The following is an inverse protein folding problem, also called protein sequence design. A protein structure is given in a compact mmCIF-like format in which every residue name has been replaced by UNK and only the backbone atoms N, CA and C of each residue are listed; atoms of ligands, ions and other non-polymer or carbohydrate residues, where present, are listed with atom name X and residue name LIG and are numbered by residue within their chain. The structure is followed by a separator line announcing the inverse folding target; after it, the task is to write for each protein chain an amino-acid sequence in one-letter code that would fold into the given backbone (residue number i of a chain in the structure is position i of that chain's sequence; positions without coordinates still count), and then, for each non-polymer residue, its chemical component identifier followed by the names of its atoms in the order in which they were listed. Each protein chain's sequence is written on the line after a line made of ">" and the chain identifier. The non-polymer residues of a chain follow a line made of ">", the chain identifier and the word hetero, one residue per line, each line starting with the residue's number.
data_IF_160107504248
#
_entry.id   IF_160107504248
#
_cell.length_a   1.000
_cell.length_b   1.000
_cell.length_c   1.000
_cell.angle_alpha   90.00
_cell.angle_beta   90.00
_cell.angle_gamma   90.00
#
_symmetry.space_group_name_H-M   'P 1'
#
loop_
_entity.id
_entity.type
_entity.pdbx_description
1 polymer ?
#
# COMPACT_ATOMS: atom_id res chain seq x y z
N UNK A 1 -8.18 -9.22 17.57
CA UNK A 1 -8.58 -7.42 17.12
C UNK A 1 -9.33 -7.21 15.90
N UNK A 2 -9.12 -7.53 14.58
CA UNK A 2 -9.73 -7.89 13.45
C UNK A 2 -11.19 -8.40 13.03
N UNK A 3 -10.90 -9.06 13.92
CA UNK A 3 -12.36 -9.66 13.81
C UNK A 3 -13.34 -9.17 14.78
N UNK A 4 -13.05 -8.35 15.91
CA UNK A 4 -13.54 -7.71 16.83
C UNK A 4 -14.29 -6.51 16.05
N UNK A 5 -13.11 -5.57 15.86
CA UNK A 5 -13.48 -4.54 14.61
C UNK A 5 -14.71 -4.71 13.57
N UNK A 6 -14.32 -6.03 12.79
CA UNK A 6 -15.26 -6.45 12.02
C UNK A 6 -16.80 -6.78 11.90
N UNK A 7 -16.83 -7.58 13.12
CA UNK A 7 -17.87 -7.59 14.11
C UNK A 7 -18.58 -6.25 14.19
N UNK A 8 -17.89 -5.37 15.05
CA UNK A 8 -18.54 -4.33 16.13
C UNK A 8 -18.75 -3.27 14.56
N UNK A 9 -17.97 -3.66 13.57
CA UNK A 9 -18.71 -2.80 11.76
C UNK A 9 -19.52 -2.92 11.38
N UNK A 10 -19.95 -4.21 11.21
CA UNK A 10 -21.09 -4.87 11.07
C UNK A 10 -22.32 -4.71 11.31
N UNK A 11 -22.06 -5.10 12.49
CA UNK A 11 -23.29 -4.77 13.33
C UNK A 11 -23.80 -3.95 13.12
N UNK A 12 -23.58 -2.65 13.62
CA UNK A 12 -23.30 -0.96 13.93
C UNK A 12 -24.03 -1.01 12.51
N UNK A 13 -22.92 -0.85 11.01
CA UNK A 13 -23.81 -0.51 9.54
C UNK A 13 -25.21 -1.56 9.02
N UNK A 14 -24.61 -2.64 9.36
CA UNK A 14 -25.46 -3.63 8.37
C UNK A 14 -27.09 -3.82 9.50
N UNK A 15 -26.50 -4.34 10.88
CA UNK A 15 -27.91 -4.64 11.41
C UNK A 15 -28.17 -3.67 11.83
N UNK A 16 -27.66 -2.85 12.48
CA UNK A 16 -28.57 -1.76 13.52
C UNK A 16 -29.43 -0.85 12.33
N UNK A 17 -28.40 -0.24 11.47
CA UNK A 17 -29.02 0.88 10.39
C UNK A 17 -29.40 0.47 9.01
N UNK A 18 -29.60 -1.35 9.00
CA UNK A 18 -29.86 -2.10 7.82
C UNK A 18 -29.59 -2.01 6.99
N UNK A 19 -28.42 -1.72 7.05
CA UNK A 19 -27.32 -1.00 5.53
C UNK A 19 -27.67 -2.63 4.61
N UNK A 20 -27.69 -3.08 3.48
CA UNK A 20 -27.67 -3.83 2.26
C UNK A 20 -25.76 -3.81 2.15
N UNK A 21 -25.12 -2.86 2.03
CA UNK A 21 -23.98 -2.78 1.90
C UNK A 21 -23.09 -3.11 2.99
N UNK A 22 -22.58 -4.76 2.39
CA UNK A 22 -21.12 -4.94 3.14
C UNK A 22 -19.54 -4.39 2.63
N UNK A 23 -19.54 -4.14 1.35
CA UNK A 23 -18.64 -3.31 0.53
C UNK A 23 -18.22 -1.83 1.58
N UNK A 24 -19.07 -1.40 2.23
CA UNK A 24 -18.72 -0.40 3.03
C UNK A 24 -18.15 -0.44 4.42
N UNK A 25 -18.30 -1.59 4.93
CA UNK A 25 -17.70 -2.19 6.04
C UNK A 25 -16.41 -2.34 5.81
N UNK A 26 -16.18 -3.38 5.17
CA UNK A 26 -14.71 -3.37 3.90
C UNK A 26 -14.11 -2.11 4.45
N UNK A 27 -14.31 -1.30 3.59
CA UNK A 27 -13.60 0.11 3.24
C UNK A 27 -13.63 0.70 4.45
N UNK A 28 -14.75 1.04 5.82
CA UNK A 28 -14.15 1.44 6.81
C UNK A 28 -13.14 1.09 7.38
N UNK A 29 -12.56 -0.41 7.08
CA UNK A 29 -11.86 -1.51 7.97
C UNK A 29 -10.42 -1.71 7.71
N UNK A 30 -10.65 -0.75 6.30
CA UNK A 30 -9.20 -0.12 5.78
C UNK A 30 -8.10 0.34 6.65
N UNK A 31 -8.72 1.51 7.41
CA UNK A 31 -7.94 2.16 8.47
C UNK A 31 -7.37 1.70 9.45
N UNK A 32 -8.22 0.23 9.82
CA UNK A 32 -7.64 -0.30 10.54
C UNK A 32 -6.37 -1.74 10.07
N UNK A 33 -5.83 -1.45 9.25
CA UNK A 33 -5.11 -2.56 8.28
C UNK A 33 -3.76 -1.42 8.69
N UNK A 34 -3.82 -0.46 8.25
CA UNK A 34 -2.68 0.48 8.72
C UNK A 34 -1.97 0.83 9.89
N UNK A 35 -2.71 0.14 10.92
CA UNK A 35 -2.14 -1.04 12.21
C UNK A 35 -1.58 -1.99 12.54
N UNK A 36 -3.04 -2.66 11.50
CA UNK A 36 -2.50 -4.30 11.81
C UNK A 36 -1.46 -4.92 10.85
N UNK A 37 -1.43 -4.66 9.27
CA UNK A 37 -0.64 -5.09 8.76
C UNK A 37 0.96 -5.03 9.29
N UNK A 38 1.49 -3.43 9.63
CA UNK A 38 2.93 -3.57 10.20
C UNK A 38 3.13 -4.44 11.27
N UNK A 39 2.14 -4.81 12.52
CA UNK A 39 2.18 -5.53 13.41
C UNK A 39 2.64 -6.97 12.91
N UNK A 40 1.77 -7.88 11.74
CA UNK A 40 2.11 -9.02 11.29
C UNK A 40 3.72 -9.39 10.68
N UNK A 41 3.57 -7.67 9.95
CA UNK A 41 4.87 -7.83 8.91
C UNK A 41 6.09 -7.54 9.31
N UNK A 42 6.38 -6.94 10.88
CA UNK A 42 7.09 -6.25 11.78
C UNK A 42 8.26 -7.45 12.22
N UNK A 43 7.93 -8.77 12.11
CA UNK A 43 8.99 -9.89 12.69
C UNK A 43 9.18 -10.45 11.77
N UNK A 44 8.12 -10.67 10.53
CA UNK A 44 9.14 -11.68 9.13
C UNK A 44 10.79 -11.76 9.34
N UNK A 45 11.06 -10.82 9.15
CA UNK A 45 12.71 -10.47 8.72
C UNK A 45 13.82 -10.00 10.03
N UNK A 46 13.11 -9.38 10.47
CA UNK A 46 14.15 -8.39 11.58
C UNK A 46 13.77 -8.77 12.83
N UNK A 47 13.39 -10.14 13.29
CA UNK A 47 13.04 -10.69 14.52
C UNK A 47 14.20 -11.27 13.89
N UNK A 48 14.42 -12.09 12.88
CA UNK A 48 15.69 -13.31 12.76
C UNK A 48 17.36 -12.57 12.33
N UNK A 49 17.06 -11.30 11.88
CA UNK A 49 18.46 -10.31 12.12
C UNK A 49 18.90 -9.95 13.15
N UNK A 50 18.10 -9.94 14.25
CA UNK A 50 18.17 -9.47 15.36
C UNK A 50 18.64 -10.75 16.24
N UNK A 51 17.86 -11.94 16.26
CA UNK A 51 18.80 -12.85 16.72
C UNK A 51 19.60 -14.14 16.28
N UNK A 52 20.76 -13.39 14.59
CA UNK A 52 21.69 -13.67 14.00
C UNK A 52 21.14 -14.94 13.61
N UNK A 53 19.65 -15.74 13.12
CA UNK A 53 18.94 -17.09 12.78
C UNK A 53 18.94 -16.87 11.58
N UNK A 54 19.42 -15.53 10.44
CA UNK A 54 19.31 -15.02 9.28
C UNK A 54 20.52 -16.14 8.76
N UNK A 55 21.68 -16.46 8.84
CA UNK A 55 22.92 -16.89 8.55
C UNK A 55 22.40 -18.96 8.77
N UNK A 56 21.55 -18.91 9.67
CA UNK A 56 21.21 -20.72 9.77
C UNK A 56 19.95 -20.68 8.23
N UNK A 57 19.26 -19.66 7.95
CA UNK A 57 18.41 -19.86 6.49
C UNK A 57 19.53 -19.84 5.57
N UNK A 58 20.09 -18.75 5.38
CA UNK A 58 21.36 -18.41 4.26
C UNK A 58 22.11 -20.03 4.17
N UNK A 59 21.99 -20.68 4.95
CA UNK A 59 23.25 -21.58 4.54
C UNK A 59 22.28 -23.02 4.34
N UNK A 60 20.88 -22.88 4.47
CA UNK A 60 19.67 -24.22 3.86
C UNK A 60 19.66 -24.53 2.65
N UNK A 61 19.71 -25.58 2.04
CA UNK A 61 19.52 -25.72 1.04
C UNK A 61 18.15 -25.64 0.09
N UNK A 62 17.35 -24.42 0.48
CA UNK A 62 16.65 -23.81 -0.22
C UNK A 62 17.09 -22.08 -0.60
N UNK A 63 16.56 -21.63 -1.68
CA UNK A 63 16.83 -20.75 -2.82
C UNK A 63 16.06 -19.52 -2.34
N UNK A 64 16.64 -18.23 -2.25
CA UNK A 64 15.92 -17.49 -1.13
C UNK A 64 14.57 -16.28 -1.33
N UNK A 65 14.48 -16.57 -2.84
CA UNK A 65 13.31 -16.60 -3.32
C UNK A 65 11.92 -17.56 -2.55
N UNK A 66 11.96 -18.75 -2.95
CA UNK A 66 11.51 -19.32 -1.77
C UNK A 66 11.14 -19.48 -0.49
N UNK A 67 12.33 -18.83 -0.02
CA UNK A 67 12.23 -18.29 1.82
C UNK A 67 11.30 -16.94 1.76
N UNK A 68 11.42 -16.03 0.87
CA UNK A 68 11.37 -14.84 0.71
C UNK A 68 9.57 -15.32 0.72
N UNK A 69 8.66 -16.42 -0.32
CA UNK A 69 7.64 -16.50 -0.63
C UNK A 69 6.92 -16.84 0.16
N UNK A 70 7.44 -18.18 0.86
CA UNK A 70 7.01 -18.99 2.20
C UNK A 70 7.07 -18.08 3.47
N UNK A 71 7.36 -17.14 3.76
CA UNK A 71 7.34 -15.95 4.86
C UNK A 71 6.10 -15.27 4.66
N UNK A 72 6.16 -14.34 3.72
CA UNK A 72 5.02 -13.86 3.04
C UNK A 72 3.78 -14.68 2.67
N UNK A 73 3.60 -15.51 2.30
CA UNK A 73 2.72 -16.69 2.42
C UNK A 73 2.01 -17.37 3.76
N UNK A 74 3.19 -16.97 4.67
CA UNK A 74 2.43 -17.41 6.27
C UNK A 74 1.73 -15.69 6.49
N UNK A 75 2.04 -14.86 6.12
CA UNK A 75 2.01 -13.05 6.88
C UNK A 75 0.37 -13.54 6.03
N UNK A 76 0.13 -13.55 4.70
CA UNK A 76 -1.33 -13.80 4.01
C UNK A 76 -2.14 -14.54 4.47
N UNK A 77 -1.52 -15.72 5.03
CA UNK A 77 -2.47 -16.83 5.85
C UNK A 77 -3.03 -16.22 6.87
N UNK A 78 -1.86 -15.57 7.85
CA UNK A 78 -2.36 -15.35 9.26
C UNK A 78 -3.91 -14.14 8.50
N UNK A 79 -3.34 -13.25 7.89
CA UNK A 79 -4.51 -12.02 7.36
C UNK A 79 -5.50 -12.83 7.13
N UNK A 80 -5.74 -13.69 5.72
CA UNK A 80 -6.93 -14.47 5.46
C UNK A 80 -7.70 -14.93 6.75
N UNK A 81 -7.43 -15.70 7.80
CA UNK A 81 -7.49 -15.85 8.78
C UNK A 81 -9.02 -15.29 9.27
N UNK A 82 -9.36 -14.43 9.71
CA UNK A 82 -10.13 -13.24 10.41
C UNK A 82 -11.44 -13.04 9.02
N UNK A 83 -10.43 -12.98 7.68
CA UNK A 83 -11.44 -12.53 6.82
C UNK A 83 -12.00 -13.70 6.43
N UNK A 84 -11.25 -14.80 6.60
CA UNK A 84 -12.54 -15.97 6.26
C UNK A 84 -13.71 -16.06 7.04
N UNK A 85 -13.85 -15.83 8.32
CA UNK A 85 -14.86 -15.46 8.47
C UNK A 85 -16.10 -14.05 8.51
N UNK A 86 -15.22 -13.42 7.47
CA UNK A 86 -15.74 -12.34 6.97
C UNK A 86 -17.01 -13.05 5.42
N UNK A 87 -16.33 -13.92 4.98
CA UNK A 87 -16.92 -14.78 3.90
C UNK A 87 -18.45 -15.30 4.68
N UNK A 88 -18.42 -15.43 5.47
CA UNK A 88 -19.90 -15.94 6.21
C UNK A 88 -21.02 -14.77 6.22
N UNK A 89 -20.82 -14.10 6.45
CA UNK A 89 -20.97 -12.60 7.23
C UNK A 89 -22.33 -11.43 6.00
N UNK A 90 -22.23 -12.04 4.57
CA UNK A 90 -23.00 -11.09 3.20
C UNK A 90 -24.31 -12.36 3.23
N UNK A 91 -22.94 -13.60 4.07
CA UNK A 91 -24.88 -14.71 3.47
C UNK A 91 -26.15 -14.42 4.56
N UNK A 92 -25.47 -13.93 5.44
CA UNK A 92 -26.40 -13.90 7.13
C UNK A 92 -27.16 -12.56 6.61
N UNK A 93 -26.29 -11.50 5.86
CA UNK A 93 -27.44 -10.44 5.40
C UNK A 93 -28.58 -10.93 4.28
N UNK A 94 -27.79 -11.65 3.49
CA UNK A 94 -28.95 -12.29 2.48
C UNK A 94 -29.95 -13.17 3.48
N UNK A 95 -29.84 -14.09 4.48
CA UNK A 95 -31.34 -14.71 4.74
C UNK A 95 -31.91 -13.32 5.37
N UNK A 96 -32.04 -12.15 5.44
CA UNK A 96 -32.68 -11.04 6.12
C UNK A 96 -32.60 -9.64 4.97
N UNK A 97 -32.51 -9.87 3.80
CA UNK A 97 -32.82 -8.80 3.13
C UNK A 97 -31.78 -8.81 1.21
N UNK A 98 -32.26 -8.09 0.29
CA UNK A 98 -31.26 -8.29 -1.01
C UNK A 98 -30.55 -7.65 -0.75
N UNK A 99 -29.45 -8.54 -1.06
CA UNK A 99 -27.89 -8.03 -0.95
C UNK A 99 -26.92 -8.82 -1.80
N UNK A 100 -26.44 -8.17 -2.65
CA UNK A 100 -25.66 -7.87 -3.84
C UNK A 100 -24.22 -9.00 -3.52
N UNK A 101 -24.44 -10.33 -3.83
CA UNK A 101 -23.33 -11.54 -3.27
C UNK A 101 -21.93 -11.27 -3.81
N UNK A 102 -22.12 -10.67 -5.56
CA UNK A 102 -21.11 -10.52 -5.84
C UNK A 102 -20.51 -9.17 -5.46
N UNK A 103 -20.67 -8.38 -5.28
CA UNK A 103 -20.29 -7.00 -5.16
C UNK A 103 -19.63 -7.04 -3.45
N UNK A 104 -20.27 -8.28 -2.21
CA UNK A 104 -19.76 -8.72 -1.56
C UNK A 104 -18.32 -9.26 -1.69
N UNK A 105 -18.70 -10.16 -2.48
CA UNK A 105 -17.51 -11.19 -2.28
C UNK A 105 -16.00 -10.67 -3.27
N UNK A 106 -16.35 -9.74 -4.44
CA UNK A 106 -15.76 -9.53 -5.12
C UNK A 106 -14.86 -8.05 -3.86
N UNK A 107 -15.46 -7.09 -3.04
CA UNK A 107 -14.47 -6.26 -2.14
C UNK A 107 -14.03 -7.48 -1.21
N UNK A 108 -14.30 -8.03 -0.45
CA UNK A 108 -13.54 -9.51 0.20
C UNK A 108 -12.02 -9.88 -0.59
N UNK A 109 -12.60 -10.10 -1.75
CA UNK A 109 -11.18 -10.43 -2.70
C UNK A 109 -10.06 -9.20 -2.97
N UNK A 110 -11.11 -8.34 -3.23
CA UNK A 110 -10.31 -6.67 -2.64
C UNK A 110 -9.76 -6.35 -1.81
N UNK A 111 -10.23 -6.76 -0.46
CA UNK A 111 -9.17 -5.84 0.63
C UNK A 111 -8.50 -7.68 0.99
N UNK A 112 -8.59 -8.87 0.36
CA UNK A 112 -7.48 -9.73 0.96
C UNK A 112 -6.25 -8.92 -0.17
N UNK A 113 -6.32 -8.58 -1.57
CA UNK A 113 -5.09 -8.30 -2.76
C UNK A 113 -4.72 -7.38 -2.15
N UNK A 114 -5.20 -6.26 -1.18
CA UNK A 114 -5.49 -4.40 -0.52
C UNK A 114 -4.17 -5.13 0.31
N UNK A 115 -4.70 -6.06 1.55
CA UNK A 115 -3.80 -6.30 2.42
C UNK A 115 -2.80 -7.18 2.11
N UNK A 116 -2.86 -7.94 0.96
CA UNK A 116 -1.50 -8.61 0.78
C UNK A 116 -0.14 -7.70 -0.48
N UNK A 117 -0.53 -6.61 -0.44
CA UNK A 117 0.03 -5.78 -1.04
C UNK A 117 0.67 -4.94 -0.14
N UNK A 118 0.26 -4.86 0.94
CA UNK A 118 0.52 -4.04 2.06
C UNK A 118 1.62 -4.81 2.84
N UNK A 119 1.08 -6.04 2.98
CA UNK A 119 1.97 -6.91 3.86
C UNK A 119 3.51 -7.23 3.04
N UNK A 120 2.92 -7.34 1.40
CA UNK A 120 4.56 -7.04 0.76
C UNK A 120 5.45 -5.91 0.85
N UNK A 121 5.02 -4.75 0.74
CA UNK A 121 6.00 -3.37 1.82
C UNK A 121 6.30 -3.53 3.16
N UNK A 122 5.29 -4.00 3.73
CA UNK A 122 6.15 -4.35 5.13
C UNK A 122 7.35 -5.50 5.08
N UNK A 123 6.67 -6.63 4.69
CA UNK A 123 7.73 -7.63 4.25
C UNK A 123 9.11 -6.91 4.02
N UNK A 124 8.71 -6.01 2.54
CA UNK A 124 10.45 -5.46 2.44
C UNK A 124 10.97 -4.46 3.33
N UNK A 125 10.02 -4.13 3.98
CA UNK A 125 10.98 -2.80 5.20
C UNK A 125 11.55 -3.54 6.55
N UNK A 126 10.70 -4.52 6.70
CA UNK A 126 11.42 -5.44 7.50
C UNK A 126 12.44 -6.05 7.27
N UNK A 127 13.04 -6.78 6.33
CA UNK A 127 14.17 -7.20 5.56
C UNK A 127 15.19 -6.19 5.52
N UNK A 128 14.80 -4.56 5.80
CA UNK A 128 15.67 -3.70 5.60
C UNK A 128 16.31 -3.47 6.89
N UNK A 129 15.56 -3.76 8.14
CA UNK A 129 16.07 -3.43 9.50
C UNK A 129 16.29 -4.49 10.35
N UNK A 130 17.06 -4.21 11.28
CA UNK A 130 17.77 -5.02 12.48
C UNK A 130 16.97 -5.15 13.91
N UNK A 131 15.85 -4.07 13.65
CA UNK A 131 15.00 -3.26 15.10
C UNK A 131 13.58 -3.53 14.44
N UNK A 132 12.42 -4.65 15.39
CA UNK A 132 11.09 -4.96 14.87
C UNK A 132 10.32 -3.36 15.48
N UNK A 133 10.54 -2.86 16.03
CA UNK A 133 10.05 -1.11 16.24
C UNK A 133 10.52 -0.15 15.59
N UNK A 134 11.37 -0.19 14.61
CA UNK A 134 11.81 0.48 13.65
C UNK A 134 10.51 -0.37 12.28
N UNK A 135 10.91 -1.37 12.20
CA UNK A 135 10.34 -1.96 11.31
C UNK A 135 8.86 -1.32 10.97
N UNK A 136 8.02 -1.97 12.45
CA UNK A 136 6.59 -1.21 12.58
C UNK A 136 6.66 0.28 11.96
N UNK A 137 7.49 1.32 12.51
CA UNK A 137 7.12 2.11 12.48
C UNK A 137 7.03 3.04 10.83
N UNK A 138 8.52 2.34 10.72
CA UNK A 138 8.55 2.54 8.94
C UNK A 138 7.51 1.98 8.37
N UNK A 139 6.99 0.98 8.19
CA UNK A 139 5.81 0.39 7.46
C UNK A 139 4.44 0.52 7.84
N UNK A 140 4.13 1.31 9.07
CA UNK A 140 2.90 1.96 9.55
C UNK A 140 3.26 3.38 8.58
N UNK A 141 4.27 3.99 8.74
CA UNK A 141 4.28 5.49 7.87
C UNK A 141 4.52 5.54 6.74
N UNK A 142 5.02 4.39 5.68
CA UNK A 142 4.99 4.05 4.45
C UNK A 142 3.58 4.26 4.12
N UNK A 143 2.86 3.23 4.79
CA UNK A 143 0.89 2.75 4.61
C UNK A 143 0.40 3.99 4.97
N UNK A 144 0.82 4.92 5.61
CA UNK A 144 0.00 6.13 6.45
C UNK A 144 0.29 6.89 5.03
N UNK A 145 0.95 7.06 4.63
CA UNK A 145 2.02 7.90 3.57
C UNK A 145 1.01 7.63 1.92
N UNK A 146 0.64 6.24 1.82
CA UNK A 146 0.32 5.96 0.54
C UNK A 146 -1.71 5.86 0.62
N UNK A 147 -2.05 5.87 2.34
CA UNK A 147 -3.40 5.78 2.38
C UNK A 147 -3.76 7.46 2.40
N UNK A 148 -3.12 8.46 2.92
CA UNK A 148 -3.09 9.94 2.43
C UNK A 148 -3.01 10.40 1.33
N UNK A 149 -2.30 10.06 0.50
CA UNK A 149 -2.00 9.93 -1.07
C UNK A 149 -3.22 9.92 -1.54
N UNK A 150 -3.93 8.76 -1.74
CA UNK A 150 -5.49 8.85 -1.36
C UNK A 150 -6.58 10.30 -1.92
N UNK A 151 -6.28 10.61 -0.40
CA UNK A 151 -7.01 12.02 -0.40
C UNK A 151 -6.43 12.89 -0.88
N UNK A 152 -5.11 13.25 -0.90
CA UNK A 152 -4.07 14.25 -1.88
C UNK A 152 -4.72 13.85 -3.14
N UNK A 153 -5.29 13.02 -4.01
CA UNK A 153 -4.82 12.76 -5.27
C UNK A 153 -6.37 13.75 -5.65
N UNK A 154 -7.60 13.51 -4.65
CA UNK A 154 -8.88 14.13 -4.89
C UNK A 154 -8.90 15.77 -4.91
N UNK A 155 -8.15 15.98 -3.67
CA UNK A 155 -7.92 17.99 -3.77
C UNK A 155 -6.84 17.97 -4.74
N UNK A 156 -5.93 17.40 -5.77
CA UNK A 156 -4.71 18.32 -5.80
C UNK A 156 -5.20 17.94 -8.16
N UNK A 157 -6.26 17.25 -8.21
CA UNK A 157 -6.70 16.86 -9.26
C UNK A 157 -6.60 17.79 -10.63
N UNK A 158 -6.85 19.29 -10.05
CA UNK A 158 -7.43 20.72 -10.65
C UNK A 158 -6.36 21.55 -10.90
N UNK A 159 -4.98 21.24 -10.99
CA UNK A 159 -3.80 22.29 -10.53
C UNK A 159 -2.79 22.11 -11.68
N UNK A 160 -2.63 22.62 -12.04
CA UNK A 160 -1.13 22.63 -13.34
C UNK A 160 0.03 23.40 -11.97
N UNK A 161 -0.39 24.30 -11.82
CA UNK A 161 0.62 24.95 -10.91
C UNK A 161 1.32 23.88 -9.67
N UNK A 162 -0.31 22.79 -9.00
CA UNK A 162 0.25 22.08 -7.59
C UNK A 162 1.13 21.47 -8.53
N UNK A 163 0.81 20.59 -9.64
CA UNK A 163 2.09 19.27 -9.95
C UNK A 163 3.25 20.16 -10.32
N UNK A 164 3.34 21.24 -10.87
CA UNK A 164 4.65 21.50 -11.04
C UNK A 164 5.63 21.67 -9.54
N UNK A 165 4.73 22.79 -9.04
CA UNK A 165 5.63 22.91 -7.48
C UNK A 165 5.69 21.49 -6.29
N UNK A 166 5.02 20.47 -6.60
CA UNK A 166 5.22 18.94 -5.89
C UNK A 166 7.06 18.46 -7.15
N UNK A 167 6.95 18.77 -8.32
CA UNK A 167 8.25 18.31 -9.26
C UNK A 167 9.41 19.25 -8.38
N UNK A 168 8.54 20.45 -8.63
CA UNK A 168 9.82 20.96 -8.02
C UNK A 168 10.82 20.98 -6.75
N UNK A 169 9.62 20.36 -5.88
CA UNK A 169 10.10 19.72 -4.37
C UNK A 169 11.04 18.67 -4.30
N UNK A 170 10.37 17.71 -5.70
CA UNK A 170 10.99 15.91 -5.59
C UNK A 170 12.65 16.66 -6.54
N UNK A 171 13.02 17.62 -7.44
CA UNK A 171 14.18 18.10 -8.25
C UNK A 171 15.25 18.70 -6.94
N UNK A 172 14.51 20.03 -5.95
CA UNK A 172 15.62 20.15 -4.64
C UNK A 172 15.66 18.94 -4.17
N UNK A 173 14.80 18.12 -3.82
CA UNK A 173 15.65 16.68 -2.66
C UNK A 173 16.66 15.79 -3.50
N UNK A 174 16.53 15.60 -4.73
CA UNK A 174 17.16 15.02 -5.50
C UNK A 174 18.22 15.87 -5.66
N UNK A 175 18.49 17.25 -5.72
CA UNK A 175 19.47 17.95 -5.99
C UNK A 175 20.66 18.16 -4.25
N UNK A 176 19.45 18.31 -3.12
CA UNK A 176 20.34 17.75 -1.73
C UNK A 176 20.85 16.26 -1.45
N UNK A 177 20.25 15.55 -1.78
CA UNK A 177 20.87 14.01 -1.91
C UNK A 177 22.16 14.15 -2.62
N UNK A 178 21.98 14.56 -4.23
CA UNK A 178 23.46 14.87 -4.78
C UNK A 178 24.53 15.18 -4.28
N UNK A 179 23.94 16.50 -3.93
CA UNK A 179 25.14 17.50 -3.30
C UNK A 179 25.86 16.72 -1.78
N UNK A 180 24.95 16.02 -0.91
CA UNK A 180 25.52 15.35 -0.05
C UNK A 180 26.36 14.05 -0.14
N UNK A 181 25.72 13.13 -1.08
CA UNK A 181 26.35 11.98 -2.00
C UNK A 181 28.04 12.70 -2.80
N UNK A 182 28.16 13.50 -3.08
CA UNK A 182 29.27 14.19 -4.27
C UNK A 182 30.01 14.74 -2.81
N UNK A 183 29.86 15.40 -1.89
CA UNK A 183 30.17 16.22 -0.86
C UNK A 183 30.68 17.63 -1.79
N UNK A 184 30.07 17.83 -2.87
CA UNK A 184 29.83 19.27 -3.17
C UNK A 184 29.02 19.89 -3.65
N UNK A 185 29.07 21.10 -3.20
CA UNK A 185 27.84 21.89 -2.92
C UNK A 185 27.19 22.08 -4.55
N UNK A 186 28.10 22.07 -4.98
CA UNK A 186 28.27 22.90 -6.70
C UNK A 186 28.06 21.47 -7.67
N UNK A 187 27.41 20.53 -6.91
CA UNK A 187 26.87 19.65 -7.59
C UNK A 187 25.37 18.96 -7.40
N UNK A 188 24.63 19.57 -6.17
CA UNK A 188 23.41 20.09 -5.89
C UNK A 188 23.36 20.93 -6.67
N UNK A 189 23.49 22.20 -6.57
CA UNK A 189 23.16 23.25 -7.18
C UNK A 189 23.02 23.51 -8.77
N UNK A 190 24.02 22.96 -9.75
CA UNK A 190 23.70 22.25 -10.85
C UNK A 190 22.78 21.52 -11.03
N UNK A 191 22.23 20.56 -10.47
CA UNK A 191 21.47 19.43 -10.63
C UNK A 191 19.75 20.44 -10.32
N UNK A 192 19.92 20.93 -9.64
CA UNK A 192 18.65 21.97 -9.16
C UNK A 192 18.81 23.00 -10.08
N UNK A 193 19.13 23.74 -10.63
CA UNK A 193 19.14 24.67 -11.59
C UNK A 193 18.49 24.02 -12.79
N UNK A 194 19.44 22.93 -13.49
CA UNK A 194 19.24 22.13 -14.25
C UNK A 194 17.65 21.55 -14.61
N UNK A 195 17.07 21.06 -13.31
CA UNK A 195 15.76 19.94 -12.83
C UNK A 195 14.88 21.19 -13.36
N UNK A 196 14.88 22.51 -12.51
CA UNK A 196 14.19 23.32 -12.78
C UNK A 196 14.13 24.21 -14.03
N UNK A 197 15.03 24.67 -14.73
CA UNK A 197 14.81 24.93 -16.51
C UNK A 197 14.26 23.63 -16.80
N UNK A 198 14.64 22.29 -16.60
CA UNK A 198 13.59 21.80 -17.65
C UNK A 198 12.34 21.43 -17.49
N UNK A 199 11.57 21.35 -15.97
CA UNK A 199 10.70 21.37 -15.52
C UNK A 199 9.68 22.81 -15.93
N UNK A 200 10.15 23.83 -15.99
CA UNK A 200 9.81 24.90 -16.39
C UNK A 200 9.61 25.24 -18.14
N UNK A 201 10.15 24.86 -18.70
CA UNK A 201 10.46 24.20 -20.25
C UNK A 201 8.89 23.04 -20.52
N UNK A 202 8.88 22.37 -20.22
CA UNK A 202 7.99 21.27 -20.14
C UNK A 202 6.89 21.82 -19.50
N UNK A 203 6.32 22.66 -18.45
CA UNK A 203 5.44 23.23 -17.84
C UNK A 203 4.93 24.16 -18.74
N UNK A 204 5.95 25.29 -19.57
CA UNK A 204 5.24 26.17 -20.54
C UNK A 204 5.05 25.28 -21.66
N UNK A 205 5.64 24.21 -22.36
CA UNK A 205 5.10 23.71 -23.81
C UNK A 205 3.98 22.52 -23.38
N UNK A 206 4.06 22.00 -22.57
CA UNK A 206 2.97 20.58 -22.39
C UNK A 206 2.58 20.60 -20.74
N UNK A 207 1.59 21.40 -20.20
CA UNK A 207 1.45 22.15 -18.81
C UNK A 207 0.66 20.55 -18.71
N UNK A 208 -0.17 19.84 -19.46
CA UNK A 208 -0.92 18.65 -19.46
C UNK A 208 -0.27 17.59 -19.35
N UNK A 209 0.53 17.21 -19.88
CA UNK A 209 1.23 16.44 -19.78
C UNK A 209 1.96 15.68 -18.15
N UNK A 210 2.65 17.65 -17.92
CA UNK A 210 3.22 17.40 -16.40
C UNK A 210 1.81 17.03 -15.15
N UNK A 211 0.63 17.35 -15.55
CA UNK A 211 -0.32 17.15 -14.57
C UNK A 211 -0.63 15.35 -14.86
N UNK A 212 -0.24 15.14 -15.99
CA UNK A 212 -0.95 13.59 -16.18
C UNK A 212 0.67 12.69 -15.50
N UNK A 213 1.46 12.92 -15.56
CA UNK A 213 2.38 12.42 -14.96
C UNK A 213 2.62 12.70 -13.40
N UNK A 214 2.11 13.71 -12.87
CA UNK A 214 1.88 13.88 -11.26
C UNK A 214 0.73 12.63 -11.02
N UNK A 215 -0.46 13.00 -11.64
CA UNK A 215 -1.70 11.93 -11.31
C UNK A 215 -0.89 10.47 -11.61
N UNK A 216 -0.31 10.11 -12.15
CA UNK A 216 0.66 8.84 -12.93
C UNK A 216 1.08 8.32 -11.34
N UNK A 217 1.71 9.37 -11.17
CA UNK A 217 3.09 8.85 -9.97
C UNK A 217 2.48 8.39 -8.65
N UNK A 218 1.25 9.52 -8.50
CA UNK A 218 0.38 9.65 -6.95
C UNK A 218 -0.49 8.18 -6.99
N UNK A 219 -1.11 7.86 -8.22
CA UNK A 219 -2.20 7.06 -8.47
C UNK A 219 -1.10 5.54 -8.00
N UNK A 220 0.39 5.61 -8.59
CA UNK A 220 0.90 4.38 -8.57
C UNK A 220 1.40 4.11 -6.86
N UNK A 221 1.09 5.35 -6.14
CA UNK A 221 1.47 5.33 -4.45
C UNK A 221 0.35 5.32 -3.94
N UNK A 222 -0.71 5.59 -4.37
CA UNK A 222 -2.26 5.72 -3.76
C UNK A 222 -2.84 3.99 -3.94
N UNK A 223 -1.82 3.17 -3.12
CA UNK A 223 -2.58 1.50 -2.76
C UNK A 223 -3.73 1.47 -2.33
N UNK A 224 -4.61 2.63 -1.80
CA UNK A 224 -6.01 2.30 -1.47
C UNK A 224 -7.10 2.77 -2.46
N UNK A 225 -6.39 3.64 -3.71
CA UNK A 225 -7.34 3.93 -4.35
C UNK A 225 -8.34 2.97 -5.31
N UNK A 226 -7.17 1.87 -5.93
CA UNK A 226 -8.28 0.94 -6.74
C UNK A 226 -8.98 -0.09 -5.51
N UNK A 227 -9.29 -0.21 -4.58
CA UNK A 227 -9.97 -0.72 -3.95
C UNK A 227 -11.51 0.06 -3.78
N UNK A 228 -11.41 1.13 -3.56
CA UNK A 228 -12.30 1.99 -3.40
C UNK A 228 -13.53 1.67 -4.88
N UNK A 229 -12.85 1.55 -6.09
CA UNK A 229 -13.28 0.70 -7.53
C UNK A 229 -14.05 -0.26 -7.53
N UNK A 230 -13.20 -1.43 -6.66
CA UNK A 230 -14.01 -2.69 -6.01
C UNK A 230 -14.78 -2.60 -5.18
N UNK A 231 -14.76 -1.65 -4.56
CA UNK A 231 -16.48 -1.57 -3.27
C UNK A 231 -17.27 -0.65 -3.95
N UNK A 232 -17.00 -0.06 -5.11
CA UNK A 232 -18.44 0.46 -6.30
C UNK A 232 -18.94 -0.33 -6.67
N UNK A 233 -18.75 -1.99 -6.33
CA UNK A 233 -19.59 -2.73 -7.38
C UNK A 233 -19.03 -3.30 -8.82
N UNK A 234 -17.89 -2.65 -9.14
CA UNK A 234 -17.23 -2.91 -10.48
C UNK A 234 -16.00 -3.48 -10.13
N UNK A 235 -15.67 -5.09 -10.68
CA UNK A 235 -14.79 -6.07 -10.38
C UNK A 235 -13.87 -5.47 -11.58
N UNK A 236 -12.83 -4.84 -10.84
CA UNK A 236 -12.11 -3.93 -11.85
C UNK A 236 -10.66 -5.16 -12.30
N UNK A 237 -10.21 -5.53 -13.17
CA UNK A 237 -9.25 -6.08 -13.36
C UNK A 237 -8.25 -5.33 -13.41
N UNK A 238 -7.86 -4.21 -13.70
CA UNK A 238 -7.22 -3.14 -14.01
C UNK A 238 -6.30 -2.83 -12.29
N UNK A 239 -7.48 -3.38 -11.22
CA UNK A 239 -7.00 -2.99 -9.78
C UNK A 239 -6.24 -4.51 -9.45
N UNK A 240 -6.78 -5.45 -9.95
CA UNK A 240 -6.24 -7.09 -9.74
C UNK A 240 -4.48 -6.85 -9.75
N UNK A 241 -4.58 -6.44 -11.23
CA UNK A 241 -2.99 -6.49 -11.97
C UNK A 241 -2.22 -5.39 -11.54
N UNK A 242 -3.02 -4.06 -10.66
CA UNK A 242 -2.33 -3.68 -9.79
C UNK A 242 -1.58 -4.11 -8.82
N UNK A 243 -2.47 -4.70 -7.76
CA UNK A 243 -1.56 -5.89 -6.43
C UNK A 243 -0.80 -6.44 -6.68
N UNK A 244 -1.39 -7.33 -7.84
CA UNK A 244 -0.47 -8.58 -8.31
C UNK A 244 0.80 -7.83 -8.58
N UNK A 245 0.87 -6.75 -9.26
CA UNK A 245 2.45 -6.39 -9.75
C UNK A 245 2.92 -5.53 -8.50
N UNK A 246 2.23 -4.86 -7.70
CA UNK A 246 2.85 -4.52 -5.95
C UNK A 246 3.52 -5.38 -5.59
N UNK A 247 2.82 -6.48 -5.04
CA UNK A 247 3.27 -7.57 -4.69
C UNK A 247 4.72 -8.33 -5.37
N UNK A 248 4.74 -8.47 -6.11
CA UNK A 248 5.86 -9.17 -7.46
C UNK A 248 7.07 -8.23 -6.99
N UNK A 249 6.63 -6.65 -7.28
CA UNK A 249 7.87 -5.60 -7.01
C UNK A 249 8.39 -6.14 -5.63
N UNK A 250 7.67 -6.02 -4.82
CA UNK A 250 7.94 -6.13 -3.33
C UNK A 250 8.98 -7.34 -2.66
N UNK A 251 8.15 -8.33 -3.17
CA UNK A 251 8.68 -9.57 -2.95
C UNK A 251 10.20 -9.85 -3.56
N UNK A 252 10.53 -9.48 -4.89
CA UNK A 252 11.48 -9.52 -5.80
C UNK A 252 12.66 -8.31 -5.37
N UNK A 253 11.97 -6.88 -4.60
CA UNK A 253 13.33 -6.68 -3.77
C UNK A 253 13.58 -6.85 -2.12
N UNK A 254 13.15 -7.86 -1.65
CA UNK A 254 13.00 -8.36 -0.29
C UNK A 254 14.30 -9.42 -1.37
N UNK A 255 14.01 -10.19 -2.16
CA UNK A 255 14.61 -11.39 -2.40
C UNK A 255 16.38 -11.25 -3.06
N UNK A 256 16.61 -9.47 -3.26
CA UNK A 256 17.57 -8.81 -3.24
C UNK A 256 18.68 -8.56 -2.54
#
# INVERSE_FOLDING_TARGET
>A
VSLFFLGLYYTNRNLLYASSDFASVLYTMTMILLFLLPAISMRSFAEERKNRTDQLLLTSPVSIPAIVAGKFLAEVAVFALPLAAAVLMPLILKAFGTVSLVAAYSAVLGYLLLGSACLAVGTWISALTENQILAYLATFGALLVAYIMDGIQTMFTTGNLLAFIAFMVVVLIAAILVGVICKRLTAGVTVFCVGAVVLFILFRLRPAWLLTAFNAVLSALALFDPFQDIVGGMFSIPAIVYYLSVIGLFLFLTGQ
#
